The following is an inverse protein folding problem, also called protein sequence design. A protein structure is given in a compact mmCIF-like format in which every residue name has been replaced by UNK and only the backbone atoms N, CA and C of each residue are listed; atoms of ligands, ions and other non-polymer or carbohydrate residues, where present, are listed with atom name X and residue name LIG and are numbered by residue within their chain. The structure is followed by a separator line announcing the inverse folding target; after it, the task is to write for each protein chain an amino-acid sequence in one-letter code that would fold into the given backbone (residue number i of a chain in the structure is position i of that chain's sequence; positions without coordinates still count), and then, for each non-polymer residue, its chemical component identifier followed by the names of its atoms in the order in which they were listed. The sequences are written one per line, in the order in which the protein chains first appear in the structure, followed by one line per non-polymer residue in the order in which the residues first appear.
data_IF_247490385451
#
_entry.id   IF_247490385451
#
_cell.length_a   1.000
_cell.length_b   1.000
_cell.length_c   1.000
_cell.angle_alpha   90.00
_cell.angle_beta   90.00
_cell.angle_gamma   90.00
#
_symmetry.space_group_name_H-M   'P 1'
#
loop_
_entity.id
_entity.type
_entity.pdbx_description
1 polymer ?
#
# COMPACT_ATOMS: atom_id res chain seq x y z
N UNK A 1 1.06 -2.47 -21.17
CA UNK A 1 1.70 -1.90 -19.50
C UNK A 1 -0.09 -1.93 -19.13
N UNK A 2 0.11 -1.54 -17.52
CA UNK A 2 -1.21 -1.77 -17.00
C UNK A 2 -1.92 -0.19 -16.92
N UNK A 3 -0.77 1.02 -17.32
CA UNK A 3 -1.49 2.30 -17.51
C UNK A 3 -1.94 2.52 -18.86
N UNK A 4 -1.84 1.32 -20.30
CA UNK A 4 -1.89 2.09 -21.53
C UNK A 4 -3.34 2.35 -21.90
N UNK A 5 -4.74 1.24 -21.17
CA UNK A 5 -6.28 1.92 -21.51
C UNK A 5 -6.20 3.56 -20.89
N UNK A 6 -5.83 4.01 -20.04
CA UNK A 6 -5.67 5.23 -19.17
C UNK A 6 -4.96 6.11 -19.91
N UNK A 7 -3.62 5.73 -20.83
CA UNK A 7 -3.24 7.06 -21.51
C UNK A 7 -3.65 7.03 -22.81
N UNK A 8 -4.17 5.56 -23.52
CA UNK A 8 -5.18 5.68 -24.57
C UNK A 8 -6.52 6.62 -24.71
N UNK A 9 -7.12 6.63 -23.32
CA UNK A 9 -8.15 7.23 -23.26
C UNK A 9 -7.94 8.89 -23.15
N UNK A 10 -6.77 9.17 -22.29
CA UNK A 10 -6.84 10.32 -22.10
C UNK A 10 -5.79 11.21 -23.00
N UNK A 11 -5.39 10.40 -24.09
CA UNK A 11 -4.89 11.69 -25.43
C UNK A 11 -5.59 11.26 -26.67
N UNK A 12 -6.76 10.36 -26.20
CA UNK A 12 -8.18 10.65 -27.24
C UNK A 12 -9.52 11.81 -26.92
N UNK A 13 -8.88 12.25 -25.46
CA UNK A 13 -10.10 12.98 -25.29
C UNK A 13 -9.41 14.50 -24.90
N UNK A 14 -8.20 14.76 -25.18
CA UNK A 14 -7.58 15.76 -24.44
C UNK A 14 -6.94 16.36 -25.99
N UNK A 15 -6.58 15.72 -26.92
CA UNK A 15 -5.43 15.58 -27.87
C UNK A 15 -3.79 15.74 -27.76
N UNK A 16 -3.51 15.50 -25.74
CA UNK A 16 -2.24 15.63 -25.79
C UNK A 16 -1.62 14.17 -25.81
N UNK A 17 -0.01 14.21 -26.03
CA UNK A 17 1.00 13.21 -25.69
C UNK A 17 1.05 13.20 -24.16
N UNK A 18 0.91 12.06 -24.28
CA UNK A 18 1.42 11.59 -22.91
C UNK A 18 2.66 10.25 -23.04
N UNK A 19 3.79 10.95 -22.15
CA UNK A 19 4.46 10.18 -22.03
C UNK A 19 4.53 9.22 -20.46
N UNK A 20 4.40 7.95 -20.64
CA UNK A 20 4.67 6.72 -19.38
C UNK A 20 6.00 7.19 -18.78
N UNK A 21 6.26 7.72 -17.42
CA UNK A 21 7.83 7.97 -16.92
C UNK A 21 7.80 6.54 -15.86
N UNK A 22 8.20 5.88 -16.06
CA UNK A 22 8.42 4.61 -14.30
C UNK A 22 9.31 5.31 -13.39
N UNK A 23 8.73 4.78 -12.18
CA UNK A 23 9.78 5.27 -11.16
C UNK A 23 9.64 3.95 -10.12
N UNK A 24 10.93 3.70 -9.36
CA UNK A 24 11.54 2.82 -8.79
C UNK A 24 10.92 2.13 -7.62
N UNK A 25 9.90 4.08 -6.70
CA UNK A 25 9.26 3.56 -5.32
C UNK A 25 8.14 4.65 -4.94
N UNK A 26 7.57 4.53 -4.32
CA UNK A 26 6.27 5.22 -3.58
C UNK A 26 7.09 6.87 -3.56
N UNK A 27 8.21 7.08 -2.77
CA UNK A 27 9.04 8.33 -2.71
C UNK A 27 9.62 8.95 -3.88
N UNK A 28 10.28 8.00 -4.70
CA UNK A 28 10.50 8.91 -6.22
C UNK A 28 9.42 9.28 -6.85
N UNK A 29 7.94 8.73 -6.97
CA UNK A 29 7.00 9.24 -7.24
C UNK A 29 6.71 10.70 -6.64
N UNK A 30 6.95 10.62 -5.56
CA UNK A 30 6.50 11.75 -5.04
C UNK A 30 7.56 13.53 -5.36
N UNK A 31 8.82 12.66 -5.40
CA UNK A 31 9.89 13.53 -5.64
C UNK A 31 9.77 13.82 -7.37
N UNK A 32 9.19 13.25 -8.40
CA UNK A 32 9.20 13.40 -9.34
C UNK A 32 8.48 14.55 -10.01
N UNK A 33 7.03 14.24 -8.87
CA UNK A 33 5.91 15.49 -9.14
C UNK A 33 5.98 16.91 -8.61
N UNK A 34 6.61 16.68 -7.19
CA UNK A 34 7.25 17.94 -6.59
C UNK A 34 8.54 18.52 -6.71
N UNK A 35 8.79 17.73 -7.82
CA UNK A 35 9.95 18.78 -8.25
C UNK A 35 9.89 19.21 -9.77
N UNK A 36 8.88 18.89 -10.29
CA UNK A 36 8.03 19.31 -11.95
C UNK A 36 8.83 18.56 -12.95
N UNK A 37 9.36 16.80 -12.78
CA UNK A 37 9.57 16.30 -14.08
C UNK A 37 8.38 15.65 -14.43
N UNK A 38 7.06 15.75 -13.58
CA UNK A 38 5.69 14.88 -14.49
C UNK A 38 4.70 16.04 -14.24
N UNK A 39 3.85 16.05 -14.80
CA UNK A 39 3.50 17.12 -14.44
C UNK A 39 1.73 16.09 -13.87
N UNK A 40 1.33 14.75 -13.99
CA UNK A 40 0.35 14.22 -13.54
C UNK A 40 1.36 13.11 -12.60
N UNK A 41 0.60 11.91 -11.51
CA UNK A 41 0.88 10.74 -10.55
C UNK A 41 -0.38 10.55 -10.04
N UNK A 42 0.23 8.91 -10.20
CA UNK A 42 -1.01 8.16 -9.77
C UNK A 42 -0.33 8.32 -8.23
N UNK A 43 -1.83 8.44 -6.93
CA UNK A 43 -1.00 8.15 -5.75
C UNK A 43 -2.24 7.27 -4.84
N UNK A 44 -1.54 6.64 -3.89
CA UNK A 44 -1.95 6.31 -2.68
C UNK A 44 -2.85 7.71 -2.11
N UNK A 45 -3.77 7.61 -0.78
CA UNK A 45 -4.24 8.67 -0.33
C UNK A 45 -2.91 9.60 1.01
N UNK A 46 -2.05 7.93 1.02
CA UNK A 46 -1.07 8.94 1.90
C UNK A 46 0.07 9.62 0.80
N UNK A 47 0.26 9.14 0.18
CA UNK A 47 1.55 9.42 -1.08
C UNK A 47 1.20 10.80 -1.37
N UNK A 48 -0.35 11.59 -1.81
CA UNK A 48 -1.12 12.56 -2.23
C UNK A 48 -0.67 13.63 -1.13
N UNK A 49 -0.87 13.03 0.28
CA UNK A 49 -0.63 14.24 1.57
C UNK A 49 0.91 14.58 1.23
N UNK A 50 1.67 13.49 1.41
CA UNK A 50 2.94 14.22 1.28
C UNK A 50 3.64 14.44 0.15
N UNK A 51 3.22 14.20 -1.12
CA UNK A 51 3.43 15.25 -2.38
C UNK A 51 2.55 17.09 -2.02
N UNK A 52 1.33 16.56 -1.63
CA UNK A 52 0.76 18.29 -1.25
C UNK A 52 1.30 18.63 -0.26
N UNK A 53 1.74 18.17 1.11
CA UNK A 53 2.75 19.49 1.81
C UNK A 53 4.47 19.36 1.15
N UNK A 54 4.78 18.54 0.44
CA UNK A 54 6.10 19.10 0.28
C UNK A 54 5.82 19.77 -0.81
N UNK A 55 4.80 20.34 -1.94
CA UNK A 55 4.83 20.68 -2.77
C UNK A 55 4.34 22.66 -2.16
N UNK A 56 3.98 22.33 -1.02
CA UNK A 56 3.72 23.60 -0.53
C UNK A 56 2.03 23.97 -1.03
N UNK A 57 1.45 22.55 -0.96
CA UNK A 57 0.11 22.71 -1.15
C UNK A 57 -0.49 22.98 -2.87
N UNK A 58 0.64 22.75 -3.84
CA UNK A 58 0.11 22.82 -4.97
C UNK A 58 -0.09 22.19 -6.11
N UNK A 59 -0.09 20.99 -5.26
CA UNK A 59 -0.07 19.25 -5.72
C UNK A 59 -2.21 19.50 -5.26
N UNK A 60 -2.69 19.08 -6.34
CA UNK A 60 -4.25 19.42 -6.14
C UNK A 60 -4.88 17.65 -6.97
N UNK A 61 -5.35 17.04 -6.76
CA UNK A 61 -6.83 15.80 -6.59
C UNK A 61 -7.42 15.84 -8.07
N UNK A 62 -7.21 15.38 -9.13
CA UNK A 62 -7.91 15.43 -10.14
C UNK A 62 -9.16 14.53 -10.16
N UNK A 63 -8.58 13.12 -9.70
CA UNK A 63 -9.77 11.96 -10.16
C UNK A 63 -9.27 11.22 -9.26
N UNK A 64 -10.38 10.08 -9.04
CA UNK A 64 -9.92 8.76 -7.99
C UNK A 64 -10.46 7.59 -8.68
N UNK A 65 -10.86 6.68 -8.27
CA UNK A 65 -11.27 5.46 -8.54
C UNK A 65 -12.64 5.21 -8.01
N UNK A 66 -13.59 4.54 -8.52
CA UNK A 66 -14.76 4.47 -7.48
C UNK A 66 -14.79 3.75 -5.68
N UNK A 67 -14.11 2.75 -6.09
CA UNK A 67 -13.22 1.18 -5.57
C UNK A 67 -12.61 2.14 -4.19
N UNK A 68 -11.84 3.32 -4.68
CA UNK A 68 -10.68 3.95 -3.80
C UNK A 68 -11.49 4.38 -2.63
N UNK A 69 -12.80 4.71 -3.09
CA UNK A 69 -13.51 4.97 -1.19
C UNK A 69 -13.94 3.85 -0.05
N UNK A 70 -13.30 3.29 -0.43
CA UNK A 70 -13.76 1.79 0.01
C UNK A 70 -12.03 0.98 0.28
N UNK A 71 -10.89 1.84 0.28
CA UNK A 71 -10.48 1.19 0.54
C UNK A 71 -9.87 0.67 1.63
N UNK A 72 -9.22 -0.86 1.56
CA UNK A 72 -8.56 -1.72 3.11
C UNK A 72 -7.88 -2.18 3.02
N UNK A 73 -7.09 -2.53 4.41
CA UNK A 73 -5.95 -2.96 4.51
C UNK A 73 -6.42 -4.35 4.95
N UNK A 74 -5.34 -5.38 4.82
CA UNK A 74 -5.70 -6.95 5.75
C UNK A 74 -4.36 -6.95 6.11
N UNK A 75 -3.94 -7.88 7.50
CA UNK A 75 -3.18 -8.46 8.02
C UNK A 75 -2.81 -9.83 7.39
N UNK A 76 -1.83 -10.41 7.28
CA UNK A 76 -2.01 -11.83 6.64
C UNK A 76 -0.32 -12.62 7.74
N UNK A 77 -0.96 -14.01 7.60
CA UNK A 77 0.34 -14.91 8.30
C UNK A 77 0.36 -15.74 7.97
N UNK A 78 1.39 -16.91 8.04
CA UNK A 78 1.40 -18.42 7.87
C UNK A 78 0.83 -19.33 9.23
N UNK A 79 1.69 -18.08 10.26
CA UNK A 79 1.21 -18.58 11.81
C UNK A 79 -0.36 -18.89 12.41
N UNK A 80 -0.63 -20.16 12.39
CA UNK A 80 -1.90 -20.61 12.61
C UNK A 80 -2.67 -19.90 13.97
N UNK A 81 -1.55 -19.39 14.89
CA UNK A 81 -1.93 -19.05 16.28
C UNK A 81 -2.33 -17.65 16.36
N UNK A 82 -1.31 -16.32 15.12
CA UNK A 82 -2.34 -15.61 14.93
C UNK A 82 -3.25 -15.04 14.61
N UNK A 83 -4.04 -14.76 15.48
CA UNK A 83 -5.73 -15.02 15.21
C UNK A 83 -6.11 -13.30 15.82
N UNK A 84 -5.31 -12.45 16.17
CA UNK A 84 -6.14 -11.22 16.71
C UNK A 84 -4.60 -10.30 16.78
N UNK A 85 -5.00 -8.99 16.26
CA UNK A 85 -3.89 -8.15 16.55
C UNK A 85 -3.26 -8.29 17.36
N UNK A 86 -3.50 -8.53 18.63
CA UNK A 86 -2.57 -8.70 20.01
C UNK A 86 -1.82 -9.77 20.30
N UNK A 87 -2.21 -10.90 19.26
CA UNK A 87 -1.06 -12.04 18.84
C UNK A 87 0.11 -11.45 18.04
N UNK A 88 0.03 -10.49 17.60
CA UNK A 88 1.19 -9.86 16.49
C UNK A 88 2.70 -9.16 17.99
N UNK A 89 2.31 -9.57 18.96
CA UNK A 89 2.90 -8.54 20.42
C UNK A 89 4.60 -9.62 19.80
N UNK A 90 5.63 -9.46 19.77
CA UNK A 90 6.72 -10.22 19.95
C UNK A 90 7.01 -10.95 17.83
N UNK A 91 6.11 -10.83 17.39
CA UNK A 91 6.48 -11.29 16.00
C UNK A 91 8.12 -10.46 15.18
N UNK A 92 8.14 -11.02 14.36
CA UNK A 92 8.53 -10.44 12.98
C UNK A 92 7.91 -9.61 12.06
N UNK A 93 7.36 -8.85 11.64
CA UNK A 93 6.14 -7.82 11.23
C UNK A 93 7.05 -7.39 10.04
N UNK A 94 6.30 -7.28 8.63
CA UNK A 94 6.54 -6.37 7.57
C UNK A 94 5.65 -5.17 7.01
N UNK A 95 5.65 -4.33 6.90
CA UNK A 95 4.90 -3.85 6.37
C UNK A 95 5.27 -3.33 4.99
N UNK A 96 4.60 -2.88 3.80
CA UNK A 96 4.59 -2.43 2.39
C UNK A 96 5.70 -1.45 2.19
N UNK A 97 5.03 -0.63 1.39
CA UNK A 97 6.47 1.22 1.24
C UNK A 97 6.21 2.01 2.49
N UNK A 98 7.07 2.59 3.21
CA UNK A 98 6.80 3.53 4.16
C UNK A 98 5.79 4.75 3.49
N UNK A 99 5.87 5.08 2.48
CA UNK A 99 4.90 6.28 2.08
C UNK A 99 3.01 5.30 1.77
N UNK A 100 3.42 4.30 1.90
CA UNK A 100 2.13 3.38 1.71
C UNK A 100 0.67 3.57 2.47
N UNK A 101 -0.49 3.95 2.07
CA UNK A 101 -1.57 4.05 3.05
C UNK A 101 -2.11 2.69 3.16
N UNK A 102 -2.33 1.70 2.48
CA UNK A 102 -2.97 0.37 2.99
C UNK A 102 -1.82 -0.44 3.72
N UNK A 103 -0.33 -0.20 3.17
CA UNK A 103 0.56 -1.01 3.67
C UNK A 103 1.45 -1.22 5.02
N UNK A 104 0.90 0.42 5.26
CA UNK A 104 1.68 1.03 6.08
C UNK A 104 1.22 1.99 7.06
N UNK A 105 0.44 2.99 6.68
CA UNK A 105 -0.15 4.38 7.46
C UNK A 105 -1.43 3.57 8.20
N UNK A 106 -2.33 3.16 7.61
CA UNK A 106 -3.29 2.35 8.25
C UNK A 106 -3.63 1.32 8.98
N UNK A 107 -2.74 0.34 8.53
CA UNK A 107 -1.71 -0.87 9.41
C UNK A 107 -1.43 -0.18 10.86
N UNK A 108 -0.54 0.93 11.10
CA UNK A 108 0.19 1.15 11.83
C UNK A 108 -1.20 1.53 12.76
N UNK A 109 -1.90 2.90 12.49
CA UNK A 109 -3.17 3.53 13.10
C UNK A 109 -3.93 2.03 13.80
N UNK A 110 -4.11 1.24 13.18
CA UNK A 110 -5.06 -0.17 13.75
C UNK A 110 -4.02 -0.38 14.98
N UNK A 111 -3.12 -0.85 14.45
CA UNK A 111 -2.08 -1.64 15.60
C UNK A 111 -2.34 -0.45 16.63
N UNK A 112 -1.99 1.32 16.65
CA UNK A 112 -2.02 1.62 17.96
C UNK A 112 -3.18 2.23 18.79
N UNK A 113 -4.17 1.96 17.63
CA UNK A 113 -5.86 1.65 18.45
C UNK A 113 -5.92 0.23 19.13
N UNK A 114 -5.40 -0.52 18.85
CA UNK A 114 -5.08 -1.65 19.50
C UNK A 114 -4.22 -1.84 20.60
N UNK A 115 -3.43 -0.68 20.79
CA UNK A 115 -2.70 -0.92 22.18
C UNK A 115 -0.71 -1.25 21.78
N UNK A 116 -0.66 -1.55 20.38
CA UNK A 116 0.49 -1.78 20.01
C UNK A 116 1.12 -0.77 19.11
N UNK A 117 2.54 -0.63 19.89
CA UNK A 117 3.71 -0.19 19.24
C UNK A 117 4.74 -0.78 18.35
N UNK A 118 4.48 -0.71 17.23
CA UNK A 118 5.40 -1.49 16.73
C UNK A 118 6.94 -1.20 16.74
N UNK A 119 7.85 -0.33 17.30
CA UNK A 119 8.70 -0.05 17.60
C UNK A 119 8.96 -1.00 19.17
N UNK A 120 7.92 -1.47 19.68
CA UNK A 120 8.29 -1.81 20.91
C UNK A 120 7.82 -3.09 21.19
N UNK A 121 6.71 -3.57 20.37
CA UNK A 121 6.13 -4.86 20.64
C UNK A 121 6.35 -5.85 19.81
N UNK A 122 7.01 -5.61 18.46
CA UNK A 122 7.58 -6.90 17.58
C UNK A 122 8.92 -6.42 17.82
N UNK A 123 9.23 -8.13 17.68
CA UNK A 123 10.73 -8.69 17.44
C UNK A 123 11.19 -7.62 17.07
N UNK A 124 10.73 -7.32 14.95
CA UNK A 124 11.77 -6.78 14.53
C UNK A 124 9.95 -6.57 13.42
N UNK A 125 10.97 -4.76 13.18
CA UNK A 125 9.59 -3.98 11.80
C UNK A 125 10.37 -4.16 10.79
N UNK A 126 9.78 -4.56 9.02
CA UNK A 126 10.41 -4.32 8.15
C UNK A 126 9.51 -4.01 7.30
N UNK A 127 10.17 -2.87 6.17
CA UNK A 127 9.52 -2.88 5.37
C UNK A 127 9.89 -3.33 3.59
N UNK A 128 8.59 -4.31 3.21
CA UNK A 128 8.88 -4.77 1.81
C UNK A 128 9.17 -3.73 0.43
N UNK A 129 8.54 -2.44 0.68
CA UNK A 129 8.37 -1.57 -0.61
C UNK A 129 7.25 -1.85 -0.99
N UNK A 130 6.76 -3.04 -1.11
CA UNK A 130 5.69 -3.57 -2.32
C UNK A 130 4.81 -4.50 -1.77
N UNK A 131 3.19 -4.55 -2.12
CA UNK A 131 2.41 -5.46 -1.70
C UNK A 131 3.01 -6.82 -1.99
N UNK A 132 2.91 -7.07 -3.18
CA UNK A 132 3.31 -8.11 -3.68
C UNK A 132 4.59 -9.20 -3.02
N UNK A 133 5.45 -7.60 -2.90
CA UNK A 133 6.99 -8.36 -1.81
C UNK A 133 5.98 -8.68 -0.34
N UNK A 134 5.22 -8.03 0.47
CA UNK A 134 4.78 -8.10 1.54
C UNK A 134 4.60 -10.07 1.59
N UNK A 135 3.33 -10.10 0.51
CA UNK A 135 2.85 -11.80 0.28
C UNK A 135 4.05 -12.23 0.14
N UNK A 136 5.35 -12.13 -0.21
CA UNK A 136 6.14 -13.55 -0.70
C UNK A 136 7.38 -13.22 0.91
N UNK A 137 7.15 -12.33 1.66
CA UNK A 137 7.91 -12.05 2.34
C UNK A 137 7.41 -13.33 3.65
N UNK A 138 6.07 -12.91 3.72
CA UNK A 138 5.13 -14.16 4.62
C UNK A 138 5.09 -15.07 4.48
N UNK A 139 4.77 -15.28 3.12
CA UNK A 139 4.94 -16.86 2.85
C UNK A 139 6.06 -17.77 2.18
N UNK A 140 7.13 -16.77 2.58
CA UNK A 140 8.74 -17.56 2.73
C UNK A 140 9.31 -17.78 4.01
N UNK A 141 8.53 -17.32 5.34
CA UNK A 141 8.76 -17.45 6.32
C UNK A 141 9.60 -16.08 7.00
N UNK A 142 10.06 -15.52 6.00
CA UNK A 142 11.35 -14.08 6.32
C UNK A 142 10.34 -13.49 7.10
N UNK A 143 9.48 -13.07 7.51
CA UNK A 143 8.81 -12.59 8.55
C UNK A 143 6.98 -13.28 8.52
N UNK A 144 6.88 -12.98 10.03
CA UNK A 144 5.59 -13.64 10.37
C UNK A 144 4.17 -13.49 10.22
N UNK A 145 4.35 -12.03 9.91
CA UNK A 145 3.40 -11.25 9.61
C UNK A 145 3.69 -10.36 8.75
N UNK A 146 1.96 -9.53 8.03
CA UNK A 146 2.76 -8.26 7.46
C UNK A 146 0.99 -7.60 7.14
N UNK A 147 1.06 -6.31 6.27
CA UNK A 147 0.10 -6.01 5.92
C UNK A 147 0.04 -5.26 4.71
N UNK A 148 -0.82 -5.73 3.93
CA UNK A 148 -0.37 -4.95 2.32
C UNK A 148 -2.39 -4.10 2.04
N UNK A 149 -2.79 -3.70 1.43
CA UNK A 149 -3.74 -3.61 0.24
C UNK A 149 -4.89 -5.06 -0.24
N UNK A 150 -6.29 -4.78 0.22
CA UNK A 150 -7.21 -5.80 0.25
C UNK A 150 -7.16 -6.43 -1.22
N UNK A 151 -7.04 -5.81 -2.27
CA UNK A 151 -7.31 -5.73 -3.77
C UNK A 151 -6.08 -6.42 -3.83
N UNK A 152 -5.23 -5.86 -4.24
CA UNK A 152 -3.67 -7.07 -4.51
C UNK A 152 -3.35 -8.37 -3.53
N UNK A 153 -4.06 -8.48 -2.41
CA UNK A 153 -4.44 -10.16 -2.10
C UNK A 153 -5.50 -10.47 -2.85
N UNK A 154 -6.54 -9.88 -3.01
CA UNK A 154 -7.41 -10.52 -3.94
C UNK A 154 -7.01 -11.03 -5.19
N UNK A 155 -6.29 -9.99 -5.81
CA UNK A 155 -5.42 -10.21 -7.24
C UNK A 155 -4.65 -11.38 -7.39
N UNK A 156 -3.46 -11.57 -5.83
CA UNK A 156 -3.03 -12.38 -6.15
C UNK A 156 -3.28 -13.93 -5.37
N UNK A 157 -4.38 -14.33 -5.20
CA UNK A 157 -5.17 -15.36 -4.55
C UNK A 157 -5.57 -15.59 -6.07
N UNK A 158 -6.24 -14.78 -7.16
CA UNK A 158 -7.22 -15.25 -8.03
C UNK A 158 -6.24 -15.85 -9.47
N UNK A 159 -4.86 -15.49 -9.12
CA UNK A 159 -3.74 -15.77 -9.94
C UNK A 159 -2.83 -16.99 -9.34
N UNK A 160 -3.12 -17.59 -8.31
CA UNK A 160 -2.65 -18.40 -7.47
C UNK A 160 -1.15 -18.05 -6.89
N UNK A 161 -1.01 -16.74 -6.45
CA UNK A 161 0.12 -16.55 -6.85
C UNK A 161 0.55 -16.39 -4.84
N UNK A 162 -0.22 -16.33 -3.92
CA UNK A 162 -0.42 -16.67 -2.81
C UNK A 162 0.72 -18.18 -2.32
N UNK A 163 1.98 -17.73 -1.63
CA UNK A 163 2.40 -18.86 -0.79
C UNK A 163 1.04 -19.74 -0.38
N UNK A 164 1.18 -21.21 -0.30
CA UNK A 164 0.47 -21.79 0.59
C UNK A 164 0.74 -21.57 2.06
N UNK A 165 -0.24 -21.63 2.61
CA UNK A 165 -0.59 -21.08 4.57
C UNK A 165 -0.55 -20.32 4.58
N UNK A 166 -0.57 -19.47 3.52
CA UNK A 166 -0.85 -17.76 3.94
C UNK A 166 -2.21 -17.21 4.08
N UNK A 167 -2.44 -16.67 5.01
CA UNK A 167 -4.19 -16.34 5.34
C UNK A 167 -4.18 -15.01 5.92
N UNK A 168 -5.11 -14.42 5.57
CA UNK A 168 -5.64 -13.04 6.13
C UNK A 168 -6.48 -13.64 7.66
N UNK A 169 -6.08 -13.08 8.80
CA UNK A 169 -6.07 -12.99 9.96
C UNK A 169 -6.66 -11.89 10.75
N UNK A 170 -6.64 -10.71 10.03
CA UNK A 170 -7.76 -9.62 10.64
C UNK A 170 -8.11 -8.76 9.45
N UNK A 171 -9.25 -8.96 9.02
CA UNK A 171 -9.89 -7.76 8.20
C UNK A 171 -10.03 -6.59 8.84
N UNK A 172 -9.14 -5.15 8.84
CA UNK A 172 -10.04 -4.12 9.07
C UNK A 172 -10.26 -3.46 7.87
N UNK A 173 -11.35 -3.16 7.89
CA UNK A 173 -12.35 -1.97 6.86
C UNK A 173 -11.65 -0.67 7.22
N UNK A 174 -10.76 0.27 6.66
CA UNK A 174 -10.71 1.39 6.33
C UNK A 174 -11.86 2.12 5.57
N UNK A 175 -12.73 2.06 6.11
CA UNK A 175 -13.87 3.52 5.62
C UNK A 175 -12.44 4.34 5.52
N UNK A 176 -11.54 5.09 4.71
CA UNK A 176 -11.00 6.58 4.12
C UNK A 176 -12.00 7.41 3.64
N UNK A 177 -13.22 7.81 4.34
CA UNK A 177 -13.72 9.40 3.63
C UNK A 177 -12.33 9.91 3.72
N UNK A 178 -12.01 10.76 2.96
CA UNK A 178 -11.07 11.80 2.76
C UNK A 178 -12.05 12.93 2.92
#
# INVERSE_FOLDING_TARGET
RKAEPLIDHLEKETGLTIEFIPVTDYAAAVEALVNRKVDMAWYGGFTFVQAKIRSGNNVIPIIQRVEDEKFQSVFITTDSKIKTLADLKGVTFSFGSQSSTSGHLMPRTFLAKAGINPEEDFKRTAYSGAHDATVASVGSGKVQAGALNIKVWEKLSKENKVPEGTRIRVPHTTSSRL
#
